data_IF_376612833262
#
_entry.id   IF_376612833262
#
_cell.length_a   1.000
_cell.length_b   1.000
_cell.length_c   1.000
_cell.angle_alpha   90.00
_cell.angle_beta   90.00
_cell.angle_gamma   90.00
#
_symmetry.space_group_name_H-M   'P 1'
#
loop_
_entity.id
_entity.type
_entity.pdbx_description
1 polymer ?
#
# COMPACT_ATOMS: atom_id res chain seq x y z
N UNK A 1 16.26 -21.40 -24.02
CA UNK A 1 16.16 -21.86 -22.21
C UNK A 1 16.09 -20.62 -21.41
N UNK A 2 15.58 -20.58 -20.24
CA UNK A 2 14.75 -19.66 -19.65
C UNK A 2 16.22 -18.74 -19.36
N UNK A 3 16.17 -17.65 -19.12
CA UNK A 3 17.16 -16.66 -18.44
C UNK A 3 17.40 -17.11 -17.16
N UNK A 4 16.64 -17.35 -16.26
CA UNK A 4 16.90 -16.95 -15.06
C UNK A 4 15.68 -17.87 -14.25
N UNK A 5 15.79 -18.62 -13.44
CA UNK A 5 14.44 -19.28 -12.26
C UNK A 5 14.33 -18.22 -11.24
N UNK A 6 12.86 -17.87 -11.25
CA UNK A 6 12.38 -17.03 -10.24
C UNK A 6 12.26 -17.63 -8.68
N UNK A 7 12.99 -16.81 -7.83
CA UNK A 7 13.35 -17.64 -6.90
C UNK A 7 11.42 -17.96 -5.51
N UNK A 8 10.87 -18.70 -5.16
CA UNK A 8 10.25 -19.37 -4.68
C UNK A 8 9.88 -18.57 -3.77
N UNK A 9 8.50 -17.93 -3.78
CA UNK A 9 8.20 -16.62 -2.41
C UNK A 9 6.69 -17.61 -1.76
N UNK A 10 6.99 -17.60 -0.43
CA UNK A 10 5.93 -17.90 0.61
C UNK A 10 5.02 -17.01 0.35
N UNK A 11 3.82 -17.56 1.10
CA UNK A 11 2.43 -16.60 1.45
C UNK A 11 2.87 -16.11 2.74
N UNK A 12 2.00 -15.22 3.21
CA UNK A 12 0.79 -14.65 2.23
C UNK A 12 1.34 -13.37 1.19
N UNK A 13 0.03 -13.01 0.32
CA UNK A 13 1.03 -12.01 -0.48
C UNK A 13 -0.02 -10.36 -0.81
N UNK A 14 0.58 -10.19 -1.42
CA UNK A 14 -0.52 -8.87 -1.29
C UNK A 14 -0.15 -8.49 -2.81
N UNK A 15 -0.98 -7.85 -3.53
CA UNK A 15 -1.16 -7.27 -4.66
C UNK A 15 -1.30 -5.71 -5.11
N UNK A 16 -0.42 -4.79 -5.21
CA UNK A 16 -0.66 -3.58 -5.19
C UNK A 16 -0.26 -3.10 -6.55
N UNK A 17 -1.87 -2.32 -7.20
CA UNK A 17 -1.89 -1.70 -8.48
C UNK A 17 -1.50 -0.18 -8.01
N UNK A 18 -1.01 0.29 -9.17
CA UNK A 18 -0.71 2.03 -8.92
C UNK A 18 -1.71 2.39 -10.16
N UNK A 19 -2.46 2.86 -9.68
CA UNK A 19 -3.62 3.73 -9.94
C UNK A 19 -3.51 4.93 -10.57
N UNK A 20 -2.48 5.91 -10.43
CA UNK A 20 -1.96 6.67 -11.30
C UNK A 20 -1.98 7.19 -12.56
N UNK A 21 -3.23 7.65 -12.96
CA UNK A 21 -3.66 8.33 -14.50
C UNK A 21 -2.90 9.56 -14.83
N UNK A 22 -2.08 9.43 -15.12
CA UNK A 22 -1.27 10.55 -15.28
C UNK A 22 -2.22 11.05 -17.08
N UNK A 23 -2.00 12.15 -17.45
CA UNK A 23 -3.09 12.56 -19.04
C UNK A 23 -1.94 12.73 -19.95
N UNK A 24 -0.42 12.42 -19.36
CA UNK A 24 0.70 12.77 -20.69
C UNK A 24 1.55 11.68 -20.82
N UNK A 25 1.83 10.46 -19.41
CA UNK A 25 2.43 9.20 -19.16
C UNK A 25 1.87 8.06 -19.30
N UNK A 26 1.57 7.09 -20.40
CA UNK A 26 1.58 5.88 -20.70
C UNK A 26 1.56 5.69 -19.37
N UNK A 27 0.42 4.93 -19.14
CA UNK A 27 0.12 4.42 -17.69
C UNK A 27 0.77 3.24 -17.52
N UNK A 28 1.75 3.07 -16.42
CA UNK A 28 2.50 2.31 -16.24
C UNK A 28 1.66 2.07 -15.24
N UNK A 29 0.72 0.53 -15.59
CA UNK A 29 0.20 -0.43 -14.77
C UNK A 29 0.99 -1.32 -14.16
N UNK A 30 1.89 -1.08 -13.17
CA UNK A 30 2.82 -1.93 -12.60
C UNK A 30 1.90 -2.33 -11.53
N UNK A 31 2.13 -3.94 -11.66
CA UNK A 31 1.42 -4.79 -10.46
C UNK A 31 2.50 -4.98 -9.72
N UNK A 32 2.61 -4.87 -8.37
CA UNK A 32 3.52 -5.13 -7.13
C UNK A 32 2.88 -7.05 -6.60
N UNK A 33 3.67 -7.88 -6.94
CA UNK A 33 3.29 -8.86 -6.08
C UNK A 33 4.43 -9.09 -5.26
N UNK A 34 3.78 -9.14 -3.63
CA UNK A 34 5.08 -8.99 -2.67
C UNK A 34 4.48 -9.59 -1.36
N UNK A 35 5.09 -10.89 -1.18
CA UNK A 35 5.69 -11.62 0.11
C UNK A 35 5.23 -11.03 1.33
N UNK A 36 4.40 -10.97 2.36
CA UNK A 36 4.64 -10.76 3.59
C UNK A 36 5.41 -11.71 4.76
N UNK A 37 5.43 -12.80 4.35
CA UNK A 37 5.49 -14.00 5.24
C UNK A 37 6.47 -13.32 6.67
N UNK A 38 7.15 -12.52 6.45
CA UNK A 38 8.28 -12.43 7.29
C UNK A 38 8.96 -10.79 7.34
N UNK A 39 8.20 -9.94 6.91
CA UNK A 39 8.39 -8.87 6.67
C UNK A 39 7.41 -7.92 6.99
N UNK A 40 8.07 -6.59 7.16
CA UNK A 40 6.81 -5.45 6.67
C UNK A 40 7.32 -4.71 5.92
N UNK A 41 6.04 -4.19 4.87
CA UNK A 41 6.48 -3.50 4.01
C UNK A 41 6.16 -2.19 4.16
N UNK A 42 6.77 -1.45 3.74
CA UNK A 42 7.22 -0.11 3.75
C UNK A 42 6.78 0.93 2.58
N UNK A 43 5.93 1.53 2.36
CA UNK A 43 5.26 2.50 1.60
C UNK A 43 6.25 3.84 1.29
N UNK A 44 6.58 4.87 0.70
CA UNK A 44 6.42 5.99 0.60
C UNK A 44 7.93 6.66 -0.49
N UNK A 45 7.98 7.96 -0.40
CA UNK A 45 8.77 8.00 -1.43
C UNK A 45 10.72 7.94 -1.64
N UNK A 46 10.70 7.81 -0.09
CA UNK A 46 11.56 7.37 0.20
C UNK A 46 13.01 6.25 -0.55
N UNK A 47 14.25 6.21 -0.35
CA UNK A 47 14.61 5.05 -1.07
C UNK A 47 15.13 3.49 -0.09
N UNK A 48 14.30 3.83 1.29
CA UNK A 48 14.39 2.94 1.93
C UNK A 48 13.17 2.44 2.05
N UNK A 49 12.17 2.72 1.42
CA UNK A 49 11.11 2.17 1.07
C UNK A 49 10.78 0.96 -0.13
N UNK A 50 10.47 -0.34 0.00
CA UNK A 50 10.20 -1.44 -0.60
C UNK A 50 9.01 -1.18 -1.98
N UNK A 51 7.91 -0.35 -1.72
CA UNK A 51 7.07 0.63 -2.67
C UNK A 51 7.27 1.45 -2.65
N UNK A 52 8.22 2.13 -3.87
CA UNK A 52 8.26 3.22 -3.48
C UNK A 52 7.79 4.09 -4.65
N UNK A 53 6.71 5.82 -4.39
CA UNK A 53 5.85 5.70 -5.12
C UNK A 53 6.31 7.28 -5.04
N UNK A 54 7.16 8.17 -6.36
CA UNK A 54 7.62 9.54 -6.43
C UNK A 54 7.28 10.24 -6.53
N UNK A 55 6.28 10.64 -5.36
CA UNK A 55 5.42 11.76 -5.58
C UNK A 55 5.92 12.85 -4.39
N UNK A 56 5.70 13.69 -4.31
CA UNK A 56 5.89 15.13 -3.15
C UNK A 56 5.14 15.36 -1.77
N UNK A 57 4.07 14.90 -1.90
CA UNK A 57 2.72 14.79 -1.50
C UNK A 57 3.17 13.78 -0.52
N UNK A 58 3.92 12.43 -1.10
CA UNK A 58 4.15 11.09 -0.26
C UNK A 58 4.89 11.45 0.75
N UNK A 59 5.25 11.27 2.28
CA UNK A 59 6.21 11.07 3.22
C UNK A 59 6.61 10.04 2.41
N UNK A 60 8.37 10.20 3.16
CA UNK A 60 9.51 9.48 3.06
C UNK A 60 9.33 7.94 3.32
N UNK A 61 8.65 7.88 4.59
CA UNK A 61 8.20 6.73 5.25
C UNK A 61 6.39 7.17 5.31
N UNK A 62 5.52 6.80 4.32
CA UNK A 62 4.12 7.45 4.54
C UNK A 62 3.16 6.27 5.35
N UNK A 63 3.05 4.61 4.90
CA UNK A 63 2.84 3.96 5.54
C UNK A 63 3.74 2.27 5.53
N UNK A 64 3.29 1.41 6.45
CA UNK A 64 3.72 -0.07 6.17
C UNK A 64 2.08 -1.24 6.25
N UNK A 65 2.28 -1.92 5.79
CA UNK A 65 1.56 -3.11 5.66
C UNK A 65 2.53 -4.56 6.03
N UNK A 66 1.57 -4.69 7.29
CA UNK A 66 2.37 -6.15 8.05
C UNK A 66 1.01 -7.20 7.65
N UNK A 67 1.77 -8.35 7.71
CA UNK A 67 0.83 -9.69 8.11
C UNK A 67 0.63 -9.99 9.76
N UNK A 68 -0.47 -10.18 10.38
CA UNK A 68 0.03 -10.60 11.46
C UNK A 68 -1.81 -10.90 12.10
N UNK A 69 -1.64 -12.63 12.85
CA UNK A 69 -2.62 -12.99 13.12
C UNK A 69 -3.55 -13.58 11.60
N UNK A 70 -3.22 -13.49 10.78
CA UNK A 70 -3.82 -13.92 9.84
C UNK A 70 -4.54 -12.72 8.94
N UNK A 71 -4.42 -11.53 9.84
CA UNK A 71 -4.78 -10.36 8.47
C UNK A 71 -3.53 -9.64 8.47
N UNK A 72 -4.13 -8.97 7.48
CA UNK A 72 -2.94 -7.50 6.63
C UNK A 72 -3.57 -6.41 7.43
N UNK A 73 -2.40 -5.30 7.90
CA UNK A 73 -2.48 -4.52 8.72
C UNK A 73 -1.90 -3.12 7.61
N UNK A 74 -3.01 -2.21 7.49
CA UNK A 74 -2.36 -0.76 7.20
C UNK A 74 -2.25 0.57 8.38
N UNK A 75 -0.99 0.62 7.88
CA UNK A 75 -1.04 2.02 9.38
C UNK A 75 -0.06 3.17 8.63
N UNK A 76 -0.78 4.24 8.65
CA UNK A 76 -0.04 5.47 8.70
C UNK A 76 1.03 5.65 9.79
N UNK A 77 2.39 5.92 8.77
CA UNK A 77 3.29 6.34 9.96
C UNK A 77 3.11 7.96 10.24
N UNK A 78 2.05 8.87 10.72
CA UNK A 78 2.00 10.28 10.73
C UNK A 78 2.74 10.68 9.51
N UNK A 79 2.24 10.36 8.18
CA UNK A 79 2.35 10.90 7.42
C UNK A 79 1.80 12.53 6.93
N UNK A 80 2.43 13.38 6.47
CA UNK A 80 2.12 14.64 6.39
C UNK A 80 0.35 15.12 6.15
N UNK A 81 -0.14 13.93 5.31
CA UNK A 81 -1.97 14.28 4.28
C UNK A 81 -2.57 12.78 5.03
N UNK A 82 -1.62 12.01 5.52
CA UNK A 82 -2.47 11.00 6.18
C UNK A 82 -2.69 9.79 5.08
N UNK A 83 -3.12 8.71 5.86
CA UNK A 83 -3.41 7.49 4.41
C UNK A 83 -5.20 7.46 4.58
N UNK A 84 -5.70 7.58 3.46
CA UNK A 84 -7.30 6.92 3.11
C UNK A 84 -7.25 5.77 2.59
N UNK A 85 -8.29 5.13 3.00
CA UNK A 85 -9.14 3.85 2.41
C UNK A 85 -10.10 4.18 1.72
N UNK A 86 -10.22 4.07 0.56
CA UNK A 86 -11.78 3.97 -0.26
C UNK A 86 -12.54 2.35 0.29
N UNK A 87 -14.01 2.97 0.77
CA UNK A 87 -14.53 2.77 1.35
C UNK A 87 -15.62 1.81 -0.24
N UNK A 88 -14.82 0.76 -0.26
CA UNK A 88 -15.57 -0.19 -1.09
C UNK A 88 -16.92 -0.99 -0.50
N UNK A 89 -17.76 -0.88 0.34
CA UNK A 89 -18.53 -1.43 0.70
C UNK A 89 -19.32 -0.47 1.60
N UNK A 90 -20.71 -0.17 2.29
CA UNK A 90 -21.23 0.35 3.60
C UNK A 90 -20.18 -0.40 5.04
N UNK A 91 -20.09 0.97 5.69
CA UNK A 91 -19.53 0.57 6.90
C UNK A 91 -20.55 0.74 7.97
N UNK A 92 -21.21 -0.26 8.79
CA UNK A 92 -21.97 0.38 10.12
C UNK A 92 -21.32 1.30 10.88
N UNK A 93 -21.90 1.88 11.39
CA UNK A 93 -21.18 3.03 12.37
C UNK A 93 -21.74 2.74 13.85
N UNK A 94 -20.86 2.21 14.89
CA UNK A 94 -21.27 1.96 15.91
C UNK A 94 -20.91 3.62 16.98
N UNK A 95 -22.25 3.42 17.54
CA UNK A 95 -22.57 4.72 18.67
C UNK A 95 -21.09 4.87 19.48
N UNK A 96 -21.12 5.88 19.36
CA UNK A 96 -20.05 6.47 20.48
C UNK A 96 -18.49 6.30 19.53
N UNK A 97 -18.13 5.52 18.87
CA UNK A 97 -17.06 5.70 18.22
C UNK A 97 -16.88 6.57 16.97
N UNK A 98 -15.55 7.34 17.22
CA UNK A 98 -15.23 8.08 16.72
C UNK A 98 -14.88 8.04 15.27
N UNK A 99 -15.42 8.83 13.91
CA UNK A 99 -15.17 8.33 12.84
C UNK A 99 -14.92 9.75 11.65
N UNK A 100 -13.17 10.04 11.48
CA UNK A 100 -13.55 10.85 10.55
C UNK A 100 -14.24 10.61 8.98
N UNK A 101 -14.64 11.31 7.82
CA UNK A 101 -15.02 10.89 6.85
C UNK A 101 -14.06 12.28 5.44
N UNK A 102 -13.85 12.06 4.66
CA UNK A 102 -13.17 13.30 3.21
C UNK A 102 -13.74 12.74 2.93
N UNK A 103 -14.80 13.71 2.21
CA UNK A 103 -16.13 14.31 1.00
C UNK A 103 -14.80 14.81 0.04
N UNK A 104 -14.91 14.78 -1.11
CA UNK A 104 -14.34 15.17 -2.34
C UNK A 104 -14.80 15.01 -3.73
#
# INVERSE_FOLDING_TARGET
QPLVEVPGTQPPFIVLENMVRDSQQHATRGLHVISLAEKVLKLGRGHESDVRIADVSISRCHATIRFNRGNFMLEDNNSKFGTLVAMKKPRLLEPGTPISIQMG
#
